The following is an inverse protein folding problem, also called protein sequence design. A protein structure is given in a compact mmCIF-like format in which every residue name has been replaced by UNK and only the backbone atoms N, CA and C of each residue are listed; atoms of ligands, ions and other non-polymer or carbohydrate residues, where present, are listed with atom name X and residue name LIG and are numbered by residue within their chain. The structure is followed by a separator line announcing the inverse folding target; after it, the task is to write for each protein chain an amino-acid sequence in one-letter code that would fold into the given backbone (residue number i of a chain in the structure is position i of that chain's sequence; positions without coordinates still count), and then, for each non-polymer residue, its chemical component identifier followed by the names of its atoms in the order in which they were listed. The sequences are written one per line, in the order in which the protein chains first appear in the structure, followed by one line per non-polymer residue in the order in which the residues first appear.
data_IF_090970573336
#
_entry.id   IF_090970573336
#
_cell.length_a   1.000
_cell.length_b   1.000
_cell.length_c   1.000
_cell.angle_alpha   90.00
_cell.angle_beta   90.00
_cell.angle_gamma   90.00
#
_symmetry.space_group_name_H-M   'P 1'
#
loop_
_entity.id
_entity.type
_entity.pdbx_description
1 polymer ?
#
# COMPACT_ATOMS: atom_id res chain seq x y z
N UNK A 1 13.12 13.75 16.09
CA UNK A 1 12.91 12.54 15.30
C UNK A 1 14.05 12.02 13.81
N UNK A 2 13.62 13.14 12.91
CA UNK A 2 14.28 12.42 11.75
C UNK A 2 15.79 12.02 12.09
N UNK A 3 16.84 13.45 12.52
CA UNK A 3 18.12 12.97 13.25
C UNK A 3 18.31 12.01 14.68
N UNK A 4 17.27 11.23 14.40
CA UNK A 4 17.64 9.69 15.46
C UNK A 4 18.00 10.08 17.03
N UNK A 5 17.30 11.59 17.11
CA UNK A 5 18.03 12.46 18.59
C UNK A 5 16.37 12.16 19.26
N UNK A 6 16.19 11.11 20.57
CA UNK A 6 15.38 10.77 20.98
C UNK A 6 14.65 11.90 22.55
N UNK A 7 15.83 12.66 22.88
CA UNK A 7 15.89 13.45 24.06
C UNK A 7 15.71 15.00 23.52
N UNK A 8 16.36 14.82 22.56
CA UNK A 8 15.48 16.56 21.94
C UNK A 8 14.14 16.38 21.02
N UNK A 9 13.65 14.85 20.79
CA UNK A 9 12.38 14.68 19.97
C UNK A 9 11.56 14.94 21.32
N UNK A 10 11.59 14.43 22.92
CA UNK A 10 10.49 14.48 23.29
C UNK A 10 10.65 16.31 24.04
N UNK A 11 11.83 16.58 24.02
CA UNK A 11 11.71 18.35 24.02
C UNK A 11 10.98 19.24 23.34
N UNK A 12 11.40 18.72 21.99
CA UNK A 12 10.56 19.72 21.21
C UNK A 12 8.63 19.20 21.25
N UNK A 13 8.31 17.86 21.36
CA UNK A 13 7.30 17.51 22.14
C UNK A 13 6.14 18.23 22.58
N UNK A 14 7.43 18.47 24.17
CA UNK A 14 7.08 18.90 25.47
C UNK A 14 6.56 20.26 25.22
N UNK A 15 7.54 21.09 24.70
CA UNK A 15 7.25 22.31 24.56
C UNK A 15 6.28 23.35 23.25
N UNK A 16 5.99 22.26 22.31
CA UNK A 16 4.57 22.15 21.67
C UNK A 16 2.99 22.36 22.19
N UNK A 17 2.97 21.23 23.22
CA UNK A 17 2.33 20.61 23.97
C UNK A 17 1.93 21.82 25.00
N UNK A 18 3.39 22.14 26.08
CA UNK A 18 2.96 23.09 26.94
C UNK A 18 2.40 24.79 26.37
N UNK A 19 3.11 24.56 25.09
CA UNK A 19 2.76 26.35 24.94
C UNK A 19 0.89 25.68 23.97
N UNK A 20 0.79 25.12 24.41
CA UNK A 20 -0.58 24.55 23.67
C UNK A 20 -0.90 24.73 22.35
N UNK A 21 -0.36 23.78 21.74
CA UNK A 21 -0.15 23.27 20.63
C UNK A 21 -1.56 22.34 20.20
N UNK A 22 -2.10 22.32 19.26
CA UNK A 22 -3.25 21.12 19.14
C UNK A 22 -3.28 19.96 19.27
N UNK A 23 -2.92 18.61 19.84
CA UNK A 23 -2.69 17.29 20.25
C UNK A 23 -2.64 16.83 18.91
N UNK A 24 -3.82 17.17 17.99
CA UNK A 24 -4.30 16.45 16.91
C UNK A 24 -3.43 17.20 15.94
N UNK A 25 -3.02 18.57 15.78
CA UNK A 25 -1.85 18.41 15.03
C UNK A 25 -0.30 18.12 15.40
N UNK A 26 -0.05 17.80 16.64
CA UNK A 26 1.07 17.01 16.66
C UNK A 26 1.06 15.66 16.47
N UNK A 27 -0.18 15.35 16.53
CA UNK A 27 -0.15 13.82 15.96
C UNK A 27 -0.42 13.02 14.46
N UNK A 28 -0.77 14.56 13.35
CA UNK A 28 -0.75 14.62 12.66
C UNK A 28 0.91 14.91 11.90
N UNK A 29 1.45 15.44 12.98
CA UNK A 29 2.77 15.59 12.11
C UNK A 29 3.51 14.08 12.33
N UNK A 30 3.44 13.23 13.52
CA UNK A 30 4.05 11.67 13.34
C UNK A 30 3.49 10.96 12.54
N UNK A 31 2.55 10.90 12.34
CA UNK A 31 1.96 9.89 11.42
C UNK A 31 3.19 10.80 9.89
N UNK A 32 2.99 12.11 9.52
CA UNK A 32 3.76 11.75 8.16
C UNK A 32 5.12 11.61 8.79
N UNK A 33 5.65 11.30 9.46
CA UNK A 33 7.28 11.25 9.98
C UNK A 33 7.47 9.62 9.96
N UNK A 34 6.49 8.82 10.62
CA UNK A 34 6.32 7.93 10.10
C UNK A 34 6.40 6.96 8.76
N UNK A 35 5.75 7.63 7.76
CA UNK A 35 5.90 7.39 6.56
C UNK A 35 7.13 8.25 5.37
N UNK A 36 7.75 9.16 6.08
CA UNK A 36 8.36 10.12 5.27
C UNK A 36 9.60 9.59 5.67
N UNK A 37 9.76 9.26 7.13
CA UNK A 37 11.81 9.26 7.34
C UNK A 37 11.38 7.91 8.33
N UNK A 38 10.67 7.08 8.55
CA UNK A 38 10.64 5.91 9.08
C UNK A 38 10.58 4.38 7.74
N UNK A 39 9.34 5.09 7.02
CA UNK A 39 8.74 4.41 6.03
C UNK A 39 8.37 2.88 6.21
N UNK A 40 9.60 2.11 4.95
CA UNK A 40 9.26 0.39 5.05
C UNK A 40 10.84 0.10 6.13
N UNK A 41 11.81 0.68 6.32
CA UNK A 41 12.65 0.49 7.60
C UNK A 41 11.70 0.14 8.09
N UNK A 42 10.83 0.59 8.81
CA UNK A 42 9.77 0.31 9.88
C UNK A 42 8.66 0.35 9.77
N UNK A 43 7.57 -0.94 9.20
CA UNK A 43 6.50 -0.53 8.60
C UNK A 43 5.45 -0.45 9.83
N UNK A 44 6.25 -1.14 11.07
CA UNK A 44 5.24 -1.06 12.58
C UNK A 44 4.78 0.39 12.97
N UNK A 45 5.68 1.67 12.33
CA UNK A 45 6.16 3.31 12.60
C UNK A 45 4.29 3.90 11.87
N UNK A 46 4.06 3.40 10.89
CA UNK A 46 2.79 3.69 10.55
C UNK A 46 1.64 3.20 11.43
N UNK A 47 1.69 2.38 12.06
CA UNK A 47 0.61 1.74 12.89
C UNK A 47 1.10 2.15 14.16
N UNK A 48 1.97 2.45 14.75
CA UNK A 48 2.21 3.05 16.19
C UNK A 48 1.48 4.59 15.76
N UNK A 49 2.43 4.60 15.37
CA UNK A 49 1.51 6.84 15.12
C UNK A 49 0.04 7.13 14.92
N UNK A 50 -0.69 6.02 14.08
CA UNK A 50 -2.09 5.98 13.98
C UNK A 50 -2.81 5.82 15.18
N UNK A 51 -2.33 4.58 15.64
CA UNK A 51 -2.35 4.36 17.59
C UNK A 51 -2.44 5.06 18.04
N UNK A 52 -1.54 6.06 18.27
CA UNK A 52 -1.50 7.39 19.01
C UNK A 52 -2.23 8.21 18.60
N UNK A 53 -2.22 8.41 17.17
CA UNK A 53 -3.20 9.70 16.89
C UNK A 53 -4.93 9.24 17.17
N UNK A 54 -5.03 7.91 17.17
CA UNK A 54 -6.64 7.51 17.39
C UNK A 54 -6.71 7.79 19.17
N UNK A 55 -5.71 7.60 20.09
CA UNK A 55 -5.08 7.62 21.29
C UNK A 55 -5.40 8.98 22.04
N UNK A 56 -4.80 10.12 21.13
CA UNK A 56 -4.62 11.31 21.05
C UNK A 56 -6.13 11.94 21.26
N UNK A 57 -6.87 12.23 20.26
CA UNK A 57 -8.21 12.23 19.90
C UNK A 57 -9.09 12.07 21.09
N UNK A 58 -8.82 10.64 21.14
CA UNK A 58 -10.44 10.07 22.25
C UNK A 58 -9.67 10.39 23.26
N UNK A 59 -8.55 10.77 24.11
CA UNK A 59 -7.98 11.09 25.44
C UNK A 59 -8.44 12.31 25.70
N UNK A 60 -7.93 13.05 24.84
CA UNK A 60 -7.64 14.92 24.74
C UNK A 60 -6.32 14.60 26.08
N UNK A 61 -5.96 16.17 25.96
CA UNK A 61 -5.02 17.01 27.42
C UNK A 61 -6.06 16.58 28.52
N UNK A 62 -4.89 16.58 29.52
CA UNK A 62 -3.65 16.55 29.37
C UNK A 62 -3.13 14.96 29.41
N UNK A 63 -3.91 14.05 29.34
CA UNK A 63 -3.59 12.24 28.91
C UNK A 63 -2.83 12.25 27.28
N UNK A 64 -3.43 12.55 26.82
CA UNK A 64 -2.41 12.47 25.21
C UNK A 64 -1.38 12.58 25.42
N UNK A 65 -0.45 13.39 26.17
CA UNK A 65 0.84 13.34 26.13
C UNK A 65 1.63 12.14 25.89
N UNK A 66 0.93 11.15 26.96
CA UNK A 66 1.54 9.66 27.10
C UNK A 66 1.39 8.95 25.58
N UNK A 67 0.23 8.97 24.73
CA UNK A 67 0.80 8.10 23.67
C UNK A 67 1.17 8.81 22.53
N UNK A 68 1.09 10.47 22.53
CA UNK A 68 2.34 11.27 21.46
C UNK A 68 3.91 11.22 22.13
N UNK A 69 4.23 11.18 22.94
CA UNK A 69 5.50 10.92 23.69
C UNK A 69 6.27 9.43 23.48
N UNK A 70 4.90 8.61 23.63
CA UNK A 70 5.30 7.07 22.99
C UNK A 70 5.70 7.08 21.61
N UNK A 71 4.43 7.61 20.65
CA UNK A 71 5.17 7.38 19.29
C UNK A 71 6.15 8.24 19.22
N UNK A 72 6.61 8.85 19.68
CA UNK A 72 7.46 10.34 19.02
C UNK A 72 9.23 9.80 19.32
N UNK A 73 8.90 9.13 20.38
CA UNK A 73 10.10 8.22 20.78
C UNK A 73 10.50 6.86 20.06
N UNK A 74 9.37 6.42 19.70
CA UNK A 74 9.59 5.14 18.24
C UNK A 74 9.95 5.76 17.61
N UNK A 75 9.20 6.56 16.91
CA UNK A 75 9.93 7.47 15.38
C UNK A 75 11.24 8.24 15.54
N UNK A 76 11.87 8.27 16.73
CA UNK A 76 13.16 8.99 16.88
C UNK A 76 14.12 7.54 17.22
N UNK A 77 13.72 6.39 17.25
CA UNK A 77 14.40 5.07 17.70
C UNK A 77 14.83 3.90 16.45
N UNK A 78 13.47 4.29 16.21
CA UNK A 78 13.24 3.75 14.59
C UNK A 78 14.27 4.01 13.49
N UNK A 79 14.39 2.49 12.71
CA UNK A 79 15.20 2.76 11.61
C UNK A 79 14.98 3.70 10.94
N UNK A 80 15.69 4.65 9.75
CA UNK A 80 14.95 5.57 9.43
C UNK A 80 15.44 5.23 7.44
N UNK A 81 14.58 5.44 6.80
CA UNK A 81 14.35 5.38 5.26
C UNK A 81 13.01 6.35 4.68
N UNK A 82 13.70 7.05 3.38
CA UNK A 82 12.86 7.83 2.98
C UNK A 82 12.94 7.01 1.66
N UNK A 83 12.82 6.12 1.30
CA UNK A 83 12.84 5.11 -0.18
C UNK A 83 11.54 5.03 -0.55
N UNK A 84 10.21 5.23 -0.01
CA UNK A 84 9.42 5.37 -0.27
C UNK A 84 8.46 6.25 -0.91
N UNK A 85 9.12 7.57 -0.11
CA UNK A 85 8.52 8.83 -0.86
C UNK A 85 9.63 9.19 -2.12
N UNK A 86 11.02 9.03 -1.96
CA UNK A 86 11.83 8.99 -2.72
C UNK A 86 10.98 8.34 -4.39
N UNK A 87 10.68 6.83 -3.91
CA UNK A 87 10.27 6.23 -5.21
C UNK A 87 8.94 7.09 -5.89
N UNK A 88 8.18 7.39 -5.12
CA UNK A 88 7.37 8.27 -5.49
C UNK A 88 7.30 9.82 -6.24
N UNK A 89 8.36 10.11 -5.62
CA UNK A 89 8.39 11.37 -6.23
C UNK A 89 9.10 11.54 -7.34
N UNK A 90 10.15 10.15 -7.85
CA UNK A 90 10.27 9.97 -9.16
C UNK A 90 9.71 9.31 -9.97
N UNK A 91 9.04 8.43 -9.43
CA UNK A 91 7.59 7.86 -10.43
C UNK A 91 6.67 9.32 -11.42
N UNK A 92 6.54 9.97 -9.91
CA UNK A 92 5.43 11.36 -10.16
C UNK A 92 5.85 12.12 -11.21
N UNK A 93 7.78 12.63 -11.30
CA UNK A 93 8.67 13.28 -12.65
C UNK A 93 7.82 12.47 -13.84
N UNK A 94 7.60 11.51 -14.08
CA UNK A 94 7.22 10.46 -15.38
C UNK A 94 6.07 10.96 -15.87
N UNK A 95 5.14 10.36 -14.61
CA UNK A 95 3.91 10.74 -14.89
C UNK A 95 3.57 12.34 -15.39
N UNK A 96 4.11 13.35 -14.63
CA UNK A 96 3.79 14.45 -15.26
C UNK A 96 4.82 14.88 -16.82
N UNK A 97 5.76 14.28 -16.82
CA UNK A 97 6.33 14.34 -18.27
C UNK A 97 5.87 13.71 -19.34
N UNK A 98 4.63 12.97 -19.27
CA UNK A 98 4.46 11.62 -20.65
C UNK A 98 3.08 11.69 -20.00
N UNK A 99 2.13 12.24 -19.02
CA UNK A 99 1.16 12.55 -19.17
C UNK A 99 0.20 10.87 -18.54
N UNK A 100 -0.89 10.62 -19.81
CA UNK A 100 -1.96 9.54 -19.59
C UNK A 100 -0.81 8.46 -20.27
N UNK A 101 -0.02 7.82 -19.96
CA UNK A 101 0.43 6.58 -20.77
C UNK A 101 -0.19 5.51 -21.02
N UNK A 102 -1.11 4.45 -21.88
CA UNK A 102 -1.99 3.49 -21.60
C UNK A 102 -1.01 2.31 -20.41
N UNK A 103 -1.88 1.48 -19.93
CA UNK A 103 -1.68 0.65 -19.40
C UNK A 103 -1.68 -0.86 -20.22
N UNK A 104 -0.13 -1.38 -20.56
CA UNK A 104 0.61 -2.52 -20.86
C UNK A 104 -0.91 -3.08 -21.15
N UNK A 105 -1.35 -4.30 -22.40
CA UNK A 105 -2.11 -4.52 -22.53
C UNK A 105 -2.47 -6.58 -21.84
N UNK A 106 -1.11 -6.87 -21.85
CA UNK A 106 -0.79 -7.91 -21.03
C UNK A 106 -1.11 -8.07 -19.40
N UNK A 107 -1.49 -6.36 -18.80
CA UNK A 107 -1.36 -6.20 -17.14
C UNK A 107 -2.99 -5.84 -16.86
N UNK A 108 -3.85 -5.54 -18.83
CA UNK A 108 -5.24 -5.77 -18.58
C UNK A 108 -6.41 -6.65 -18.26
N UNK A 109 -7.08 -6.04 -17.62
CA UNK A 109 -7.85 -7.19 -17.11
C UNK A 109 -8.99 -7.26 -18.21
N UNK A 110 -9.58 -9.08 -18.67
CA UNK A 110 -10.10 -9.04 -19.79
C UNK A 110 -10.99 -9.81 -19.06
N UNK A 111 -12.18 -8.76 -18.70
CA UNK A 111 -13.24 -9.18 -17.99
C UNK A 111 -14.29 -9.91 -18.78
N UNK A 112 -14.85 -8.78 -19.99
CA UNK A 112 -15.69 -9.16 -20.95
C UNK A 112 -15.43 -9.56 -22.49
N UNK A 113 -16.19 -10.37 -23.29
CA UNK A 113 -15.71 -10.99 -24.84
C UNK A 113 -15.27 -9.74 -25.52
N UNK A 114 -15.95 -8.46 -25.76
CA UNK A 114 -14.87 -7.45 -26.46
C UNK A 114 -13.47 -7.15 -25.69
N UNK A 115 -13.34 -7.44 -24.58
CA UNK A 115 -12.42 -7.37 -23.94
C UNK A 115 -10.99 -8.91 -25.07
N UNK A 116 -11.61 -9.62 -24.68
CA UNK A 116 -10.91 -10.60 -25.15
C UNK A 116 -10.65 -10.57 -26.57
N UNK A 117 -11.88 -10.37 -27.12
CA UNK A 117 -11.30 -10.28 -29.06
C UNK A 117 -10.60 -9.03 -28.82
N UNK A 118 -10.37 -7.98 -28.46
CA UNK A 118 -9.23 -6.60 -28.37
C UNK A 118 -8.06 -7.29 -27.48
N UNK A 119 -7.69 -8.28 -27.37
CA UNK A 119 -6.10 -9.49 -26.97
C UNK A 119 -6.39 -8.55 -25.06
N UNK A 120 -6.84 -8.37 -24.63
CA UNK A 120 -6.30 -7.76 -23.20
C UNK A 120 -6.16 -9.03 -22.24
N UNK A 121 -5.70 -8.84 -21.68
CA UNK A 121 -4.66 -10.15 -20.86
C UNK A 121 -4.08 -11.03 -21.55
N UNK A 122 -3.68 -11.46 -22.88
CA UNK A 122 -3.45 -12.14 -23.58
C UNK A 122 -2.15 -12.05 -23.15
N UNK A 123 -0.92 -13.40 -22.83
CA UNK A 123 -0.26 -12.98 -22.69
C UNK A 123 0.15 -12.93 -21.25
N UNK A 124 -0.51 -12.62 -20.10
CA UNK A 124 -0.86 -12.83 -18.97
C UNK A 124 -0.26 -13.88 -18.10
N UNK A 125 0.42 -13.92 -17.41
CA UNK A 125 0.93 -14.97 -16.73
C UNK A 125 0.51 -14.75 -14.87
N UNK A 126 -0.37 -15.45 -14.55
CA UNK A 126 -0.51 -15.09 -12.82
C UNK A 126 0.80 -15.96 -12.04
N UNK A 127 1.30 -14.58 -11.21
CA UNK A 127 2.24 -15.32 -10.64
C UNK A 127 2.40 -16.13 -9.97
N UNK A 128 0.59 -16.42 -8.90
CA UNK A 128 0.78 -17.28 -7.72
C UNK A 128 0.67 -18.91 -8.62
N UNK A 129 0.59 -18.78 -10.07
CA UNK A 129 0.94 -20.44 -10.48
C UNK A 129 2.31 -20.64 -11.24
N UNK A 130 2.81 -20.21 -10.66
CA UNK A 130 4.19 -20.05 -11.44
C UNK A 130 5.10 -20.01 -10.10
N UNK A 131 6.05 -20.35 -9.90
CA UNK A 131 7.01 -21.34 -9.33
C UNK A 131 7.55 -19.96 -8.58
N UNK A 132 7.79 -19.94 -7.31
CA UNK A 132 8.30 -18.84 -6.24
C UNK A 132 7.01 -17.64 -6.48
N UNK A 133 5.96 -18.18 -6.67
CA UNK A 133 4.83 -16.93 -6.87
C UNK A 133 5.16 -15.42 -7.62
N UNK A 134 6.35 -15.47 -8.38
CA UNK A 134 6.58 -14.53 -9.16
C UNK A 134 6.63 -15.34 -10.68
N UNK A 135 6.05 -14.23 -11.76
CA UNK A 135 6.68 -14.24 -13.49
C UNK A 135 8.05 -13.76 -13.66
N UNK A 136 9.39 -14.50 -13.85
CA UNK A 136 10.57 -14.44 -13.73
C UNK A 136 10.38 -13.85 -15.76
N UNK A 137 9.71 -14.48 -16.43
CA UNK A 137 9.85 -14.71 -17.67
C UNK A 137 9.16 -12.90 -17.82
N UNK A 138 8.22 -12.56 -17.18
CA UNK A 138 8.11 -10.72 -17.44
C UNK A 138 9.10 -9.91 -17.41
N UNK A 139 9.09 -9.05 -18.70
CA UNK A 139 10.60 -7.96 -18.42
C UNK A 139 9.97 -6.82 -17.19
N UNK A 140 8.84 -6.48 -18.05
CA UNK A 140 8.01 -5.39 -17.13
C UNK A 140 6.77 -4.93 -17.47
N UNK A 141 6.12 -4.64 -16.08
CA UNK A 141 4.79 -3.87 -16.16
C UNK A 141 4.88 -3.05 -15.77
N UNK A 142 5.26 -1.83 -16.39
CA UNK A 142 5.61 -0.53 -16.89
C UNK A 142 4.85 -0.41 -18.77
N UNK A 143 4.65 0.66 -18.82
CA UNK A 143 4.28 0.92 -19.75
C UNK A 143 5.89 1.45 -21.10
N UNK A 144 5.33 0.72 -22.36
CA UNK A 144 6.76 0.63 -22.92
C UNK A 144 7.29 1.96 -23.39
N UNK A 145 6.70 2.97 -23.36
CA UNK A 145 7.88 4.34 -23.35
C UNK A 145 8.65 4.74 -22.44
N UNK A 146 8.25 3.88 -21.11
CA UNK A 146 9.14 3.91 -19.78
C UNK A 146 10.00 3.24 -20.05
N UNK A 147 9.77 1.72 -20.48
CA UNK A 147 11.09 0.88 -20.60
C UNK A 147 11.82 0.97 -21.80
N UNK A 148 11.23 1.62 -22.71
CA UNK A 148 12.14 2.42 -23.71
C UNK A 148 13.03 3.36 -23.14
N UNK A 149 12.68 4.44 -22.65
CA UNK A 149 13.42 5.55 -21.63
C UNK A 149 14.41 4.92 -20.75
N UNK A 150 13.99 3.87 -19.91
CA UNK A 150 15.13 3.13 -19.27
C UNK A 150 16.06 2.46 -20.02
N UNK A 151 15.92 1.82 -21.21
CA UNK A 151 17.08 1.18 -21.56
C UNK A 151 17.82 2.12 -22.64
N UNK A 152 17.35 3.46 -22.84
CA UNK A 152 17.88 4.33 -23.80
C UNK A 152 18.93 5.14 -22.77
N UNK A 153 18.55 5.60 -21.90
CA UNK A 153 18.98 6.28 -21.05
C UNK A 153 19.89 6.14 -19.64
N UNK A 154 19.71 4.83 -19.46
CA UNK A 154 20.11 3.97 -18.16
C UNK A 154 19.73 4.42 -16.98
N UNK A 155 19.17 3.03 -16.62
CA UNK A 155 17.88 2.89 -15.92
C UNK A 155 18.17 3.34 -14.10
N UNK A 156 17.72 3.99 -13.50
CA UNK A 156 17.82 4.13 -11.49
C UNK A 156 16.61 3.85 -11.83
N UNK A 157 16.23 2.96 -11.06
CA UNK A 157 15.21 1.76 -10.09
C UNK A 157 14.44 2.67 -9.49
N UNK A 158 12.89 3.22 -9.50
CA UNK A 158 12.08 4.40 -8.88
C UNK A 158 12.45 3.56 -7.29
N UNK A 159 12.33 2.38 -7.44
CA UNK A 159 12.66 1.83 -5.75
C UNK A 159 13.38 1.81 -5.33
N UNK A 160 14.85 2.36 -4.35
CA UNK A 160 16.46 2.01 -3.87
C UNK A 160 15.90 1.91 -2.43
N UNK A 161 15.51 0.95 -1.74
CA UNK A 161 15.35 0.26 -0.58
C UNK A 161 16.70 0.86 0.23
N UNK A 162 16.79 0.84 1.25
CA UNK A 162 17.69 1.36 2.47
C UNK A 162 18.39 0.06 2.52
N UNK A 163 19.28 -0.20 3.11
CA UNK A 163 20.05 -1.46 4.28
C UNK A 163 19.34 -1.38 5.10
N UNK A 164 18.78 -0.69 6.20
CA UNK A 164 17.88 -0.73 7.66
C UNK A 164 17.04 -1.21 7.54
N UNK A 165 16.74 -2.21 8.92
CA UNK A 165 15.19 -2.63 9.19
C UNK A 165 14.63 -3.25 7.79
N UNK A 166 13.24 -3.66 8.09
CA UNK A 166 12.66 -5.01 7.00
C UNK A 166 13.33 -4.26 5.64
N UNK A 167 13.39 -2.89 5.20
CA UNK A 167 14.13 -2.49 3.67
C UNK A 167 15.51 -3.98 3.08
N UNK A 168 16.32 -3.66 4.23
CA UNK A 168 17.21 -4.50 3.82
C UNK A 168 17.04 -5.93 3.81
N UNK A 169 15.72 -6.80 3.90
CA UNK A 169 15.65 -7.55 3.68
C UNK A 169 15.51 -7.66 2.75
N UNK A 170 14.17 -6.68 2.61
CA UNK A 170 13.18 -6.93 1.26
C UNK A 170 14.58 -6.93 -0.01
N UNK A 171 15.48 -5.80 0.18
CA UNK A 171 16.35 -5.32 -1.08
C UNK A 171 17.20 -6.42 -1.26
N UNK A 172 17.60 -7.30 -0.57
CA UNK A 172 18.19 -8.82 -0.92
C UNK A 172 17.26 -9.47 -1.21
N UNK A 173 16.37 -9.82 -0.57
CA UNK A 173 15.21 -10.75 -1.71
C UNK A 173 14.67 -10.01 -3.14
N UNK A 174 15.01 -8.84 -3.31
CA UNK A 174 15.25 -8.03 -4.53
C UNK A 174 16.11 -8.16 -5.49
N UNK A 175 16.77 -7.84 -4.70
CA UNK A 175 18.30 -8.37 -5.65
C UNK A 175 18.29 -9.89 -6.48
N UNK A 176 18.30 -10.80 -5.30
CA UNK A 176 18.09 -12.16 -6.00
C UNK A 176 17.56 -12.09 -7.09
N UNK A 177 16.09 -11.66 -6.72
CA UNK A 177 15.22 -11.91 -8.09
C UNK A 177 15.74 -11.24 -9.38
N UNK A 178 16.45 -10.45 -9.47
CA UNK A 178 16.89 -9.25 -10.28
C UNK A 178 18.23 -9.94 -11.24
N UNK A 179 19.00 -10.72 -10.55
CA UNK A 179 20.10 -11.64 -10.45
C UNK A 179 19.70 -12.86 -11.26
N UNK A 180 18.62 -13.33 -10.92
CA UNK A 180 18.26 -14.71 -11.28
C UNK A 180 18.85 -15.98 -10.54
N UNK A 181 18.95 -15.08 -9.06
CA UNK A 181 19.46 -16.62 -7.97
C UNK A 181 18.03 -16.66 -7.69
N UNK A 182 17.44 -17.71 -6.88
CA UNK A 182 16.66 -18.39 -6.43
C UNK A 182 17.07 -17.80 -4.91
N UNK A 183 16.08 -16.93 -4.35
CA UNK A 183 16.06 -16.59 -3.36
C UNK A 183 15.86 -17.28 -2.17
N UNK A 184 16.84 -17.61 -1.76
CA UNK A 184 17.39 -18.41 -0.47
C UNK A 184 16.25 -18.09 0.38
N UNK A 185 15.30 -19.29 0.92
CA UNK A 185 14.30 -19.49 1.51
C UNK A 185 14.77 -19.14 3.19
N UNK A 186 15.10 -17.61 3.47
CA UNK A 186 15.28 -17.35 4.67
C UNK A 186 14.15 -17.92 5.29
N UNK A 187 13.92 -18.82 6.44
CA UNK A 187 13.33 -19.18 7.34
C UNK A 187 13.13 -18.32 8.42
N UNK A 188 12.39 -17.93 8.86
CA UNK A 188 12.27 -16.91 10.42
C UNK A 188 11.74 -15.77 10.23
N UNK A 189 10.46 -16.09 9.78
CA UNK A 189 9.11 -14.76 10.45
C UNK A 189 8.90 -15.24 11.54
N UNK A 190 9.13 -15.13 12.35
CA UNK A 190 7.91 -15.64 13.57
C UNK A 190 6.35 -15.48 13.14
N UNK A 191 6.07 -16.15 13.43
CA UNK A 191 4.18 -16.17 13.36
C UNK A 191 3.95 -16.02 14.75
N UNK A 192 3.91 -15.27 15.07
CA UNK A 192 2.93 -14.57 16.32
C UNK A 192 1.80 -15.51 15.88
N UNK A 193 1.84 -17.24 16.41
CA UNK A 193 0.16 -17.79 16.39
C UNK A 193 -0.59 -17.25 17.55
N UNK A 194 -1.48 -15.99 16.87
CA UNK A 194 -2.81 -15.76 18.09
C UNK A 194 -3.69 -17.06 17.46
N UNK A 195 -4.22 -18.01 18.86
CA UNK A 195 -4.70 -18.79 19.01
C UNK A 195 -6.40 -18.51 18.33
N UNK A 196 -7.01 -19.00 17.68
CA UNK A 196 -7.98 -19.02 17.37
C UNK A 196 -8.71 -20.50 17.06
N UNK A 197 -10.17 -20.61 17.89
CA UNK A 197 -10.35 -21.66 18.06
C UNK A 197 -10.91 -22.44 16.67
N UNK A 198 -10.89 -23.73 16.36
CA UNK A 198 -11.16 -24.59 15.44
C UNK A 198 -13.10 -24.60 15.25
N UNK A 199 -12.98 -25.07 14.02
CA UNK A 199 -14.38 -25.70 13.80
C UNK A 199 -15.26 -25.68 11.98
N UNK A 200 -14.79 -26.27 11.16
CA UNK A 200 -15.86 -26.60 10.02
C UNK A 200 -14.82 -25.95 8.91
N UNK A 201 -14.90 -27.30 8.38
CA UNK A 201 -15.13 -27.64 6.64
C UNK A 201 -16.15 -27.27 6.14
N UNK A 202 -16.05 -26.46 4.95
CA UNK A 202 -17.04 -26.44 4.03
C UNK A 202 -17.03 -25.64 2.67
N UNK A 203 -17.18 -26.95 1.28
CA UNK A 203 -16.50 -26.71 0.04
C UNK A 203 -16.68 -25.51 -0.50
N UNK A 204 -16.24 -24.90 -1.55
CA UNK A 204 -16.64 -23.76 -2.38
C UNK A 204 -17.41 -24.14 -3.64
N UNK A 205 -18.60 -24.16 -3.82
CA UNK A 205 -19.06 -24.45 -4.93
C UNK A 205 -18.82 -23.62 -6.10
N UNK A 206 -18.55 -23.97 -7.41
CA UNK A 206 -18.61 -23.12 -8.50
C UNK A 206 -19.36 -22.17 -8.66
N UNK A 207 -19.28 -20.55 -9.59
CA UNK A 207 -19.87 -20.31 -10.92
C UNK A 207 -21.52 -19.81 -10.43
N UNK A 208 -21.85 -19.04 -10.35
CA UNK A 208 -23.40 -18.65 -10.55
C UNK A 208 -23.55 -17.68 -11.41
N UNK A 209 -24.24 -18.32 -12.43
CA UNK A 209 -24.64 -17.68 -13.85
C UNK A 209 -25.67 -16.54 -13.61
N UNK A 210 -25.07 -15.45 -14.43
CA UNK A 210 -26.89 -14.29 -14.27
C UNK A 210 -27.43 -14.46 -15.49
N UNK A 211 -28.61 -14.80 -14.97
CA UNK A 211 -30.05 -15.24 -15.94
C UNK A 211 -30.33 -13.72 -16.75
N UNK A 212 -30.57 -14.00 -18.15
CA UNK A 212 -31.05 -13.06 -18.64
C UNK A 212 -32.72 -12.68 -18.56
N UNK A 213 -32.81 -11.67 -18.89
CA UNK A 213 -34.38 -10.95 -18.45
C UNK A 213 -35.24 -11.66 -19.53
N UNK A 214 -36.27 -12.26 -19.01
CA UNK A 214 -37.60 -12.69 -20.15
C UNK A 214 -38.52 -11.35 -20.08
N UNK A 215 -39.20 -10.93 -21.48
CA UNK A 215 -39.91 -9.90 -21.92
C UNK A 215 -41.02 -10.45 -21.85
N UNK A 216 -42.15 -9.91 -21.63
CA UNK A 216 -43.52 -10.18 -21.11
C UNK A 216 -44.34 -9.36 -20.95
N UNK A 217 -44.89 -8.13 -21.73
CA UNK A 217 -46.20 -7.66 -21.93
C UNK A 217 -47.50 -7.71 -21.13
N UNK A 218 -48.50 -6.41 -20.73
CA UNK A 218 -49.46 -5.86 -20.92
C UNK A 218 -50.47 -6.63 -19.58
N UNK A 219 -50.89 -5.89 -19.13
CA UNK A 219 -52.11 -4.57 -19.59
C UNK A 219 -53.04 -3.96 -18.19
N UNK A 220 -53.08 -3.04 -18.34
CA UNK A 220 -55.07 -2.45 -18.05
C UNK A 220 -54.90 -1.96 -16.32
N UNK A 221 -55.19 -0.60 -16.33
CA UNK A 221 -55.64 -0.49 -14.63
C UNK A 221 -55.81 1.08 -14.40
N UNK A 222 -57.15 1.48 -15.19
CA UNK A 222 -57.76 3.01 -15.04
C UNK A 222 -57.42 3.80 -13.82
N UNK A 223 -57.10 4.99 -13.97
CA UNK A 223 -57.87 5.88 -13.11
C UNK A 223 -57.61 6.79 -11.85
N UNK A 224 -57.75 7.77 -11.41
CA UNK A 224 -57.60 8.21 -10.47
C UNK A 224 -56.86 9.43 -9.52
N UNK A 225 -56.96 10.56 -10.59
CA UNK A 225 -57.16 11.77 -10.05
C UNK A 225 -58.23 11.76 -8.37
N UNK A 226 -57.63 12.71 -7.68
CA UNK A 226 -59.00 13.53 -6.42
C UNK A 226 -57.52 14.00 -5.76
N UNK A 227 -57.09 15.12 -5.57
CA UNK A 227 -56.79 16.05 -4.42
C UNK A 227 -58.20 16.28 -3.38
N UNK A 228 -57.39 16.47 -2.27
CA UNK A 228 -57.74 17.63 -1.36
C UNK A 228 -57.21 17.26 -0.02
N UNK A 229 -57.31 18.35 0.63
CA UNK A 229 -56.48 18.26 2.11
C UNK A 229 -54.90 19.26 2.14
#
# INVERSE_FOLDING_TARGET
IRGSDPDAAVYWLARMLEAGEDPVFVARRIVIFASEDVGNADPQALVVARAAAEAAHMIGMPEAVLCLSQATLYMALAPKSNAALRAYSSARKDVKRYGALPVPLAVRNAVTPLMKQAQYGVGYRYPHDLEGGVDQEHGSYLPEAIVRRREREGFEPYVQPSDRGWEGQAARRLGARRSGQAAATGEGAEHVVVPGDAEGRGDVPATAEAGEPSDGARSAGKAGERGDG
#
